data_IF_218167372660
#
_entry.id   IF_218167372660
#
_cell.length_a   1.000
_cell.length_b   1.000
_cell.length_c   1.000
_cell.angle_alpha   90.00
_cell.angle_beta   90.00
_cell.angle_gamma   90.00
#
_symmetry.space_group_name_H-M   'P 1'
#
loop_
_entity.id
_entity.type
_entity.pdbx_description
1 polymer ?
#
# COMPACT_ATOMS: atom_id res chain seq x y z
N UNK A 1 -16.99 -3.41 17.86
CA UNK A 1 -17.01 -3.03 16.51
C UNK A 1 -15.62 -2.08 16.95
N UNK A 2 -14.46 -2.44 16.09
CA UNK A 2 -13.35 -1.58 16.30
C UNK A 2 -13.42 -1.03 15.19
N UNK A 3 -13.16 0.61 15.39
CA UNK A 3 -13.35 1.66 14.48
C UNK A 3 -12.11 1.34 13.73
N UNK A 4 -11.80 2.27 12.88
CA UNK A 4 -10.26 2.54 11.87
C UNK A 4 -9.03 2.12 11.90
N UNK A 5 -9.02 3.45 13.23
CA UNK A 5 -7.54 3.14 14.27
C UNK A 5 -7.08 1.95 14.98
N UNK A 6 -8.33 1.58 15.23
CA UNK A 6 -7.90 0.45 16.72
C UNK A 6 -7.74 -0.62 15.33
N UNK A 7 -8.50 -0.75 14.47
CA UNK A 7 -8.53 -1.81 13.64
C UNK A 7 -6.54 -1.77 12.69
N UNK A 8 -6.28 -0.31 12.65
CA UNK A 8 -5.01 -0.31 12.03
C UNK A 8 -4.12 -0.82 12.70
N UNK A 9 -4.20 -0.17 14.07
CA UNK A 9 -3.16 -0.39 15.37
C UNK A 9 -3.17 -2.23 15.72
N UNK A 10 -4.53 -2.86 15.87
CA UNK A 10 -4.18 -3.92 16.47
C UNK A 10 -3.94 -5.49 15.01
N UNK A 11 -4.30 -4.67 14.07
CA UNK A 11 -4.49 -6.36 12.74
C UNK A 11 -3.04 -5.58 11.57
N UNK A 12 -3.04 -4.65 11.59
CA UNK A 12 -2.42 -3.97 9.88
C UNK A 12 -0.97 -3.58 10.58
N UNK A 13 -0.66 -2.74 12.01
CA UNK A 13 0.16 -2.10 12.57
C UNK A 13 1.06 -3.34 12.38
N UNK A 14 0.78 -4.48 13.24
CA UNK A 14 1.90 -5.58 13.64
C UNK A 14 2.39 -6.13 12.55
N UNK A 15 1.81 -6.56 11.31
CA UNK A 15 2.07 -7.13 10.17
C UNK A 15 3.39 -6.41 9.25
N UNK A 16 2.80 -4.99 9.18
CA UNK A 16 3.56 -3.52 8.82
C UNK A 16 4.73 -3.82 9.40
N UNK A 17 4.89 -3.84 10.88
CA UNK A 17 5.93 -3.61 11.79
C UNK A 17 7.03 -4.96 11.65
N UNK A 18 6.57 -6.14 11.54
CA UNK A 18 7.55 -6.91 10.45
C UNK A 18 7.82 -6.95 9.24
N UNK A 19 7.58 -6.29 8.61
CA UNK A 19 7.97 -6.32 7.13
C UNK A 19 9.24 -5.20 7.24
N UNK A 20 8.58 -3.95 7.77
CA UNK A 20 9.43 -2.95 7.67
C UNK A 20 11.01 -3.40 8.46
N UNK A 21 10.94 -4.12 9.69
CA UNK A 21 12.29 -4.78 9.78
C UNK A 21 13.03 -5.97 9.41
N UNK A 22 11.90 -6.84 8.47
CA UNK A 22 12.70 -7.88 7.23
C UNK A 22 13.01 -7.05 6.24
N UNK A 23 12.46 -6.04 5.40
CA UNK A 23 13.08 -5.42 3.94
C UNK A 23 13.90 -4.61 4.85
N UNK A 24 14.16 -3.86 5.50
CA UNK A 24 15.05 -2.58 6.10
C UNK A 24 13.98 -0.85 5.81
N UNK A 25 13.15 -1.63 4.95
CA UNK A 25 12.25 0.02 4.79
C UNK A 25 11.65 1.08 5.83
N UNK A 26 11.40 1.88 4.96
CA UNK A 26 10.36 2.94 5.91
C UNK A 26 8.89 2.85 5.82
N UNK A 27 8.38 3.41 6.53
CA UNK A 27 7.05 3.44 6.96
C UNK A 27 6.20 4.66 7.44
N UNK A 28 5.77 5.45 7.01
CA UNK A 28 4.86 7.25 7.27
C UNK A 28 3.26 6.26 7.30
N UNK A 29 3.19 7.10 8.86
CA UNK A 29 2.23 6.48 8.97
C UNK A 29 1.16 7.56 9.30
N UNK A 30 -0.29 7.70 8.43
CA UNK A 30 -0.92 9.26 7.98
C UNK A 30 -0.19 10.34 7.37
N UNK A 31 0.15 9.41 5.60
CA UNK A 31 1.07 10.55 5.45
C UNK A 31 0.25 11.82 4.47
N UNK A 32 0.23 12.59 4.57
CA UNK A 32 -1.08 13.67 3.97
C UNK A 32 -0.39 13.55 2.69
N UNK A 33 -1.58 13.83 1.62
CA UNK A 33 -1.56 14.45 0.46
C UNK A 33 -2.45 14.97 -0.17
N UNK A 34 -1.30 16.33 -0.60
CA UNK A 34 -2.09 17.49 -0.87
C UNK A 34 -1.73 18.42 -2.38
N UNK A 35 -1.82 17.53 -3.38
CA UNK A 35 -1.94 17.56 -5.19
C UNK A 35 -2.95 19.17 -5.51
N UNK A 36 -4.15 19.06 -5.29
CA UNK A 36 -5.18 19.64 -5.25
C UNK A 36 -6.08 19.83 -4.91
N UNK A 37 -7.14 20.52 -4.71
CA UNK A 37 -8.68 20.87 -4.57
C UNK A 37 -9.13 19.34 -4.82
N UNK A 38 -8.64 18.49 -5.74
CA UNK A 38 -9.63 17.30 -6.16
C UNK A 38 -8.31 15.54 -5.70
N UNK A 39 -7.59 16.08 -5.21
CA UNK A 39 -6.15 15.42 -5.48
C UNK A 39 -5.88 15.57 -3.91
N UNK A 40 -6.39 15.39 -2.90
CA UNK A 40 -6.10 15.54 -1.27
C UNK A 40 -6.10 14.56 -0.66
N UNK A 41 -5.99 14.15 0.39
CA UNK A 41 -6.64 12.84 1.70
C UNK A 41 -4.86 12.44 2.54
N UNK A 42 -5.07 11.42 3.20
CA UNK A 42 -4.26 11.20 4.06
C UNK A 42 -3.58 9.43 4.04
N UNK A 43 -2.96 9.07 3.64
CA UNK A 43 -2.70 7.61 3.35
C UNK A 43 -2.10 7.24 4.67
N UNK A 44 -3.19 5.98 5.03
CA UNK A 44 -2.85 5.07 5.97
C UNK A 44 -1.35 4.82 6.44
N UNK A 45 -0.83 4.27 5.77
CA UNK A 45 0.40 3.98 5.30
C UNK A 45 1.33 3.91 4.24
N UNK A 46 2.39 4.47 4.32
CA UNK A 46 3.57 4.57 3.13
C UNK A 46 4.44 3.63 3.17
N UNK A 47 5.10 3.03 3.03
CA UNK A 47 5.90 1.96 3.09
C UNK A 47 6.83 2.28 1.47
N UNK A 48 8.55 2.58 1.61
CA UNK A 48 9.24 2.66 1.13
C UNK A 48 10.48 2.24 1.00
N UNK A 49 10.91 1.68 0.21
CA UNK A 49 12.34 0.81 0.37
C UNK A 49 13.65 1.62 0.22
N UNK A 50 14.60 1.76 1.13
CA UNK A 50 15.72 2.24 1.36
C UNK A 50 16.56 2.14 -0.46
N UNK A 51 16.47 3.18 -1.45
CA UNK A 51 17.81 3.01 -2.22
C UNK A 51 19.08 3.45 -1.66
N UNK A 52 20.38 2.71 -1.75
CA UNK A 52 21.26 2.50 -1.58
C UNK A 52 22.01 3.13 -3.39
N UNK A 53 23.40 3.86 -2.68
CA UNK A 53 23.56 3.98 -3.94
C UNK A 53 24.54 3.11 -5.06
N UNK A 54 24.46 1.76 -4.77
CA UNK A 54 24.62 0.51 -5.29
C UNK A 54 23.37 0.30 -5.85
N UNK A 55 22.07 0.24 -5.13
CA UNK A 55 20.99 -0.34 -5.90
C UNK A 55 19.90 1.14 -5.78
N UNK A 56 19.99 2.36 -6.72
CA UNK A 56 19.29 3.69 -7.00
C UNK A 56 17.62 3.15 -7.74
N UNK A 57 17.88 2.17 -8.21
CA UNK A 57 16.81 1.70 -8.49
C UNK A 57 15.52 1.03 -7.64
N UNK A 58 16.36 0.54 -6.38
CA UNK A 58 15.42 0.10 -5.21
C UNK A 58 14.84 1.22 -4.36
N UNK A 59 13.63 1.82 -4.73
CA UNK A 59 13.47 2.78 -4.34
C UNK A 59 11.26 2.74 -4.10
N UNK A 60 11.67 1.44 -4.51
CA UNK A 60 9.44 1.04 -4.22
C UNK A 60 9.01 1.61 -2.75
N UNK A 61 7.73 1.50 -3.72
CA UNK A 61 6.68 2.16 -2.64
C UNK A 61 5.35 1.42 -2.57
N UNK A 62 4.75 1.04 -1.70
CA UNK A 62 3.74 0.46 -1.09
C UNK A 62 2.37 1.42 -0.34
N UNK A 63 1.44 1.54 -1.18
CA UNK A 63 0.44 2.32 0.19
C UNK A 63 -0.46 1.20 0.64
N UNK A 64 -0.70 1.52 1.77
CA UNK A 64 -2.27 0.82 2.67
C UNK A 64 -2.81 1.70 3.48
N UNK A 65 -4.55 0.89 3.08
CA UNK A 65 -5.50 1.52 3.13
C UNK A 65 -6.51 0.84 4.10
N UNK A 66 -6.93 1.05 5.28
CA UNK A 66 -7.73 0.37 6.18
C UNK A 66 -8.68 0.73 6.00
N UNK A 67 -9.98 -0.27 5.61
CA UNK A 67 -11.15 0.16 5.45
C UNK A 67 -11.98 -0.40 6.69
N UNK A 68 -13.26 -0.06 6.89
CA UNK A 68 -13.78 -0.41 7.82
C UNK A 68 -14.70 -1.72 7.81
N UNK A 69 -15.11 -1.52 6.35
CA UNK A 69 -16.51 -2.92 6.00
C UNK A 69 -16.63 -2.95 4.29
N UNK A 70 -15.95 -2.39 3.59
CA UNK A 70 -15.46 -2.30 2.26
C UNK A 70 -14.72 -1.95 1.94
N UNK A 71 -14.24 -3.41 0.62
CA UNK A 71 -12.69 -3.13 0.59
C UNK A 71 -13.23 -2.27 -1.29
N UNK A 72 -14.22 -2.86 -1.54
CA UNK A 72 -14.81 -2.15 -2.82
C UNK A 72 -14.36 -0.40 -2.88
N UNK A 73 -15.03 0.34 -1.75
CA UNK A 73 -15.31 1.34 -0.91
C UNK A 73 -13.79 2.07 -1.42
N UNK A 74 -13.00 1.24 -0.51
CA UNK A 74 -11.69 1.05 0.20
C UNK A 74 -10.88 1.23 -1.43
N UNK A 75 -10.97 0.29 -2.60
CA UNK A 75 -10.23 0.29 -3.34
C UNK A 75 -10.55 1.57 -3.98
N UNK A 76 -11.60 2.25 -4.15
CA UNK A 76 -12.00 3.46 -5.27
C UNK A 76 -11.05 4.58 -4.30
N UNK A 77 -10.88 4.60 -2.98
CA UNK A 77 -10.32 5.49 -2.36
C UNK A 77 -9.00 5.52 -2.76
N UNK A 78 -8.21 4.23 -2.45
CA UNK A 78 -6.79 3.56 -2.90
C UNK A 78 -6.53 4.24 -3.97
N UNK A 79 -7.15 3.96 -5.31
CA UNK A 79 -6.99 4.04 -6.57
C UNK A 79 -7.33 6.22 -6.75
N UNK A 80 -7.65 6.64 -6.23
CA UNK A 80 -7.95 8.27 -6.38
C UNK A 80 -6.21 8.52 -5.76
N UNK A 81 -5.91 7.67 -4.12
CA UNK A 81 -4.83 8.58 -3.81
C UNK A 81 -3.71 7.87 -4.21
N UNK A 82 -3.49 6.92 -5.22
CA UNK A 82 -2.70 6.54 -5.82
C UNK A 82 -2.42 7.31 -7.11
N UNK A 83 -3.89 7.64 -7.55
CA UNK A 83 -3.26 8.93 -9.15
C UNK A 83 -2.68 10.25 -8.45
N UNK A 84 -2.95 10.57 -6.96
CA UNK A 84 -2.22 11.99 -5.84
C UNK A 84 -0.95 11.18 -6.00
N UNK A 85 -0.70 10.12 -5.52
CA UNK A 85 0.53 9.86 -5.46
C UNK A 85 1.23 10.22 -6.73
N UNK A 86 0.84 10.26 -7.83
CA UNK A 86 1.77 9.84 -8.81
C UNK A 86 1.87 10.86 -9.72
N UNK A 87 1.42 12.46 -8.93
CA UNK A 87 1.93 13.62 -8.79
C UNK A 87 2.73 14.03 -8.69
N UNK A 88 3.50 13.60 -7.47
CA UNK A 88 4.54 13.54 -6.55
C UNK A 88 5.75 12.65 -6.53
N UNK A 89 5.49 11.27 -6.78
CA UNK A 89 6.46 10.42 -7.33
C UNK A 89 6.81 10.37 -8.65
N UNK A 90 7.82 10.57 -8.95
CA UNK A 90 8.68 9.89 -10.36
C UNK A 90 8.40 8.37 -10.77
N UNK A 91 7.30 7.99 -10.85
CA UNK A 91 7.42 6.28 -10.84
C UNK A 91 6.34 5.82 -11.87
N UNK A 92 6.54 4.71 -12.82
CA UNK A 92 5.49 4.74 -13.49
C UNK A 92 4.18 3.80 -12.84
N UNK A 93 5.15 2.29 -11.92
CA UNK A 93 4.06 1.60 -11.51
C UNK A 93 3.86 1.83 -9.72
N UNK A 94 2.89 2.22 -9.12
CA UNK A 94 2.50 2.71 -8.26
C UNK A 94 1.57 1.58 -7.57
N UNK A 95 2.03 0.51 -6.26
CA UNK A 95 1.60 -0.19 -5.92
C UNK A 95 0.32 0.15 -4.10
N UNK A 96 -0.55 -0.33 -4.45
CA UNK A 96 -1.91 -0.11 -3.35
C UNK A 96 -2.61 -1.53 -2.80
N UNK A 97 -2.61 -1.42 -1.31
CA UNK A 97 -3.32 -2.69 -1.07
C UNK A 97 -4.59 -1.87 0.44
N UNK A 98 -5.63 -2.48 -0.67
CA UNK A 98 -6.58 -2.22 0.72
C UNK A 98 -7.42 -3.25 1.59
N UNK A 99 -7.46 -3.50 2.79
CA UNK A 99 -7.44 -4.13 3.95
C UNK A 99 -8.54 -4.01 4.96
N UNK A 100 -9.58 -5.03 5.06
CA UNK A 100 -10.41 -4.81 6.09
C UNK A 100 -9.39 -5.35 7.94
N UNK A 101 -8.23 -5.58 7.10
CA UNK A 101 -7.56 -6.01 8.73
C UNK A 101 -6.94 -7.62 8.64
N UNK A 102 -8.62 -8.36 8.34
CA UNK A 102 -8.30 -9.51 8.14
C UNK A 102 -8.31 -10.19 6.54
N UNK A 103 -8.80 -9.17 5.34
CA UNK A 103 -9.05 -9.43 4.03
C UNK A 103 -8.22 -8.40 3.30
N UNK A 104 -7.31 -8.70 1.97
CA UNK A 104 -6.35 -7.89 1.99
C UNK A 104 -6.57 -7.90 0.22
N UNK A 105 -6.48 -6.70 -0.75
CA UNK A 105 -6.57 -7.15 -2.04
C UNK A 105 -5.73 -6.08 -2.39
N UNK A 106 -4.98 -6.34 -3.73
CA UNK A 106 -4.01 -5.15 -4.19
C UNK A 106 -4.72 -4.71 -5.20
N UNK A 107 -3.93 -3.51 -5.30
CA UNK A 107 -4.31 -3.05 -6.92
C UNK A 107 -2.65 -2.42 -7.51
N UNK A 108 -2.83 -1.88 -8.64
CA UNK A 108 -1.67 -0.89 -9.50
C UNK A 108 -2.35 0.11 -10.27
N UNK A 109 -1.69 1.42 -9.84
CA UNK A 109 -1.37 2.10 -10.92
C UNK A 109 -0.46 2.62 -11.90
N UNK A 110 -0.69 2.07 -13.56
CA UNK A 110 0.42 2.44 -14.68
C UNK A 110 -0.21 3.69 -14.47
N UNK A 111 1.00 4.50 -14.68
CA UNK A 111 1.32 5.94 -14.65
C UNK A 111 0.52 6.45 -16.36
N UNK A 112 1.79 5.54 -17.04
CA UNK A 112 2.01 6.05 -18.81
C UNK A 112 0.57 5.15 -19.28
N UNK A 113 -0.21 4.27 -18.74
CA UNK A 113 -1.20 4.02 -19.50
C UNK A 113 -2.55 4.31 -19.34
N UNK A 114 -2.35 5.26 -17.70
CA UNK A 114 -3.19 5.80 -17.07
C UNK A 114 -4.41 5.09 -16.17
N UNK A 115 -3.93 3.36 -16.18
CA UNK A 115 -4.77 2.82 -16.22
C UNK A 115 -4.16 1.86 -14.18
N UNK A 116 -5.58 1.61 -13.69
CA UNK A 116 -5.78 1.05 -12.28
C UNK A 116 -6.45 -0.30 -12.62
N UNK A 117 -5.32 -1.12 -12.15
CA UNK A 117 -5.52 -2.55 -11.73
C UNK A 117 -5.97 -3.30 -10.47
N UNK A 118 -7.23 -3.62 -10.22
CA UNK A 118 -7.40 -3.80 -9.19
C UNK A 118 -7.30 -5.51 -9.18
N UNK A 119 -6.87 -6.52 -8.29
CA UNK A 119 -6.64 -7.67 -8.00
C UNK A 119 -7.96 -8.13 -7.70
N UNK A 120 -7.81 -9.75 -8.65
CA UNK A 120 -9.47 -10.55 -8.01
C UNK A 120 -8.55 -11.26 -6.78
N UNK A 121 -7.74 -11.30 -6.86
CA UNK A 121 -7.13 -12.55 -5.36
C UNK A 121 -7.37 -11.53 -3.85
N UNK A 122 -7.49 -12.46 -3.36
CA UNK A 122 -8.35 -12.13 -1.72
C UNK A 122 -7.08 -12.80 -0.61
N UNK A 123 -6.67 -12.03 0.23
CA UNK A 123 -5.77 -12.61 1.24
C UNK A 123 -6.19 -12.49 2.44
N UNK A 124 -6.26 -13.52 3.20
CA UNK A 124 -7.01 -13.87 3.93
C UNK A 124 -6.78 -14.44 5.31
N UNK A 125 -6.61 -13.52 6.39
CA UNK A 125 -5.65 -13.45 7.44
C UNK A 125 -6.15 -14.42 9.05
N UNK A 126 -5.41 -15.29 9.32
CA UNK A 126 -4.41 -15.93 9.44
C UNK A 126 -4.28 -16.87 8.34
N UNK A 127 -4.76 -17.52 7.42
CA UNK A 127 -4.87 -18.79 6.20
C UNK A 127 -3.53 -18.23 5.12
N UNK A 128 -3.57 -17.18 4.74
CA UNK A 128 -3.18 -16.14 3.48
C UNK A 128 -1.70 -15.55 4.25
N UNK A 129 -0.98 -15.43 5.44
CA UNK A 129 -0.17 -14.49 5.63
C UNK A 129 1.23 -14.55 5.37
N UNK A 130 1.26 -15.95 4.88
CA UNK A 130 3.01 -16.24 4.19
C UNK A 130 3.12 -15.59 2.69
N UNK A 131 1.88 -16.05 1.58
CA UNK A 131 1.43 -14.90 0.58
C UNK A 131 1.38 -14.03 0.47
N UNK A 132 0.37 -13.33 1.56
CA UNK A 132 0.52 -11.76 1.69
C UNK A 132 2.04 -11.14 2.07
N UNK A 133 2.77 -11.51 2.78
CA UNK A 133 4.17 -10.84 2.90
C UNK A 133 5.19 -11.25 1.91
N UNK A 134 4.36 -12.11 1.31
CA UNK A 134 5.21 -12.21 0.21
C UNK A 134 6.01 -11.28 -1.15
N UNK A 135 3.79 -10.81 -1.09
CA UNK A 135 3.53 -9.98 -2.00
C UNK A 135 4.20 -9.04 -1.80
N UNK A 136 4.47 -8.55 -0.32
CA UNK A 136 3.93 -7.03 0.21
C UNK A 136 6.09 -6.98 -0.20
N UNK A 137 7.13 -8.28 0.34
CA UNK A 137 8.07 -8.21 -0.16
C UNK A 137 8.46 -7.99 -1.20
N UNK A 138 8.02 -8.60 -2.01
CA UNK A 138 8.65 -8.84 -3.58
C UNK A 138 8.30 -7.01 -4.04
N UNK A 139 7.01 -6.14 -3.80
CA UNK A 139 7.00 -5.52 -4.15
C UNK A 139 8.14 -4.14 -3.59
N UNK A 140 8.08 -4.44 -2.13
CA UNK A 140 8.76 -3.76 -2.11
C UNK A 140 10.67 -3.60 -2.74
N UNK A 141 10.95 -5.25 -2.74
CA UNK A 141 12.19 -5.56 -3.35
C UNK A 141 12.05 -5.25 -4.44
N UNK A 142 11.31 -4.88 -5.63
CA UNK A 142 11.18 -5.03 -6.96
C UNK A 142 11.37 -5.63 -8.20
N UNK A 143 10.93 -6.71 -7.05
CA UNK A 143 10.51 -8.27 -8.14
C UNK A 143 9.00 -8.31 -8.30
N UNK A 144 8.74 -8.56 -9.29
CA UNK A 144 7.18 -8.52 -9.52
C UNK A 144 6.59 -9.41 -8.97
N UNK A 145 5.59 -9.39 -8.45
CA UNK A 145 5.11 -10.31 -7.30
C UNK A 145 3.77 -10.98 -8.08
#
# INVERSE_FOLDING_TARGET
>A
MINETARRETLVSPIMLEVIRYCHCKMRIEYPLNVNNWLKGNLDYLLRSRSTPEEPSQNNLLVIEANKDDLTRGFTQLAVELIALSHIEDRNILYGAVTMGDVWRFGKLNRSEKQITQDLNLFKIPDDLDPLIRVIVGILEGVEP
#
